data_IF_647086241176
#
_entry.id   IF_647086241176
#
_cell.length_a   1.000
_cell.length_b   1.000
_cell.length_c   1.000
_cell.angle_alpha   90.00
_cell.angle_beta   90.00
_cell.angle_gamma   90.00
#
_symmetry.space_group_name_H-M   'P 1'
#
loop_
_entity.id
_entity.type
_entity.pdbx_description
1 polymer ?
#
# COMPACT_ATOMS: atom_id res chain seq x y z
N UNK A 1 -4.79 -19.53 -4.70
CA UNK A 1 -5.38 -18.42 -3.48
C UNK A 1 -6.65 -18.41 -4.31
N UNK A 2 -7.63 -18.38 -2.92
CA UNK A 2 -9.04 -18.19 -2.87
C UNK A 2 -9.46 -16.50 -2.59
N UNK A 3 -10.05 -15.84 -3.06
CA UNK A 3 -10.20 -14.46 -2.72
C UNK A 3 -11.81 -14.05 -2.44
N UNK A 4 -12.53 -13.24 -1.58
CA UNK A 4 -13.22 -12.94 -1.17
C UNK A 4 -13.72 -11.31 -0.66
N UNK A 5 -14.60 -10.63 -1.26
CA UNK A 5 -14.21 -9.35 -1.12
C UNK A 5 -16.11 -8.96 0.13
N UNK A 6 -15.60 -8.05 0.90
CA UNK A 6 -16.44 -7.48 2.00
C UNK A 6 -16.57 -6.13 2.21
N UNK A 7 -17.46 -6.10 2.45
CA UNK A 7 -18.47 -4.35 2.38
C UNK A 7 -19.02 -4.16 3.87
N UNK A 8 -19.10 -3.21 4.77
CA UNK A 8 -18.97 -3.08 6.03
C UNK A 8 -19.47 -1.42 5.95
N UNK A 9 -20.84 -1.39 6.49
CA UNK A 9 -21.53 0.00 6.73
C UNK A 9 -21.67 0.39 8.14
N UNK A 10 -20.46 0.95 8.42
CA UNK A 10 -20.54 1.72 10.08
C UNK A 10 -21.43 2.82 10.30
N UNK A 11 -22.11 3.40 9.51
CA UNK A 11 -23.21 4.42 9.89
C UNK A 11 -24.04 4.25 10.75
N UNK A 12 -24.37 5.22 11.42
CA UNK A 12 -24.03 6.33 11.44
C UNK A 12 -22.05 6.37 12.53
N UNK A 13 -21.84 5.42 13.36
CA UNK A 13 -20.55 5.18 13.99
C UNK A 13 -19.37 5.97 13.05
N UNK A 14 -19.06 5.81 12.03
CA UNK A 14 -18.05 6.20 10.97
C UNK A 14 -18.88 6.78 9.89
N UNK A 15 -18.45 7.54 8.86
CA UNK A 15 -19.02 8.34 7.97
C UNK A 15 -19.34 7.45 6.82
N UNK A 16 -18.11 6.39 6.57
CA UNK A 16 -17.71 5.73 5.12
C UNK A 16 -18.24 4.06 5.27
N UNK A 17 -18.30 3.68 3.56
CA UNK A 17 -18.32 2.59 4.01
C UNK A 17 -17.09 1.82 3.60
N UNK A 18 -16.74 0.86 4.33
CA UNK A 18 -15.41 0.53 4.03
C UNK A 18 -15.67 -0.74 3.56
N UNK A 19 -14.60 -1.15 2.18
CA UNK A 19 -14.23 -2.38 1.75
C UNK A 19 -12.85 -3.47 2.14
N UNK A 20 -12.91 -4.53 2.21
CA UNK A 20 -11.62 -4.99 1.73
C UNK A 20 -11.68 -6.22 1.31
N UNK A 21 -10.70 -7.12 0.34
CA UNK A 21 -10.67 -8.04 -0.14
C UNK A 21 -9.43 -9.10 1.08
N UNK A 22 -10.03 -10.07 1.44
CA UNK A 22 -9.46 -11.36 1.62
C UNK A 22 -8.89 -12.33 0.88
N UNK A 23 -7.86 -12.94 1.46
CA UNK A 23 -6.85 -13.67 0.36
C UNK A 23 -6.37 -15.00 1.63
N UNK A 24 -6.70 -15.97 1.02
CA UNK A 24 -6.46 -17.22 1.71
C UNK A 24 -5.85 -18.19 1.01
N UNK A 25 -4.38 -18.49 1.12
CA UNK A 25 -3.56 -19.66 0.57
C UNK A 25 -4.20 -20.49 0.40
N UNK A 26 -3.53 -21.81 -0.26
CA UNK A 26 -4.15 -22.84 -0.51
C UNK A 26 -4.37 -23.55 0.36
N UNK A 27 -3.14 -23.70 1.27
CA UNK A 27 -2.71 -24.06 2.75
C UNK A 27 -2.63 -23.38 3.97
N UNK A 28 -3.76 -22.89 4.54
CA UNK A 28 -4.41 -21.97 5.71
C UNK A 28 -3.58 -22.35 6.85
N UNK A 29 -2.48 -21.97 7.71
CA UNK A 29 -2.21 -22.27 9.16
C UNK A 29 -3.50 -21.65 9.83
N UNK A 30 -4.02 -22.57 10.51
CA UNK A 30 -5.27 -22.97 11.53
C UNK A 30 -4.90 -21.71 12.84
N UNK A 31 -3.57 -22.24 12.72
CA UNK A 31 -3.30 -21.03 14.20
C UNK A 31 -2.11 -20.11 13.42
N UNK A 32 -2.21 -19.50 12.20
CA UNK A 32 -1.08 -18.96 11.73
C UNK A 32 -1.47 -17.22 12.10
N UNK A 33 -0.49 -16.32 11.51
CA UNK A 33 -0.64 -14.83 11.47
C UNK A 33 -1.82 -14.58 10.63
N UNK A 34 -2.54 -13.80 10.41
CA UNK A 34 -3.27 -13.22 9.95
C UNK A 34 -2.99 -11.90 9.86
N UNK A 35 -2.62 -11.28 8.16
CA UNK A 35 -1.55 -9.78 7.72
C UNK A 35 -3.19 -9.12 7.59
N UNK A 36 -2.59 -7.81 8.65
CA UNK A 36 -3.86 -7.17 7.52
C UNK A 36 -3.05 -5.68 6.71
N UNK A 37 -3.68 -5.38 5.48
CA UNK A 37 -2.81 -4.95 4.69
C UNK A 37 -3.48 -3.53 4.05
N UNK A 38 -2.77 -2.23 4.28
CA UNK A 38 -2.95 -0.82 3.93
C UNK A 38 -2.13 -0.97 2.49
N UNK A 39 -2.99 -0.77 1.37
CA UNK A 39 -2.34 0.27 0.46
C UNK A 39 -1.25 1.47 -0.11
N UNK A 40 -0.62 1.40 -0.49
CA UNK A 40 -0.74 3.07 -1.08
C UNK A 40 -1.21 3.97 -1.81
N UNK A 41 -0.62 5.14 -1.75
CA UNK A 41 -1.56 6.10 -2.68
C UNK A 41 -1.39 5.52 -4.23
N UNK A 42 -2.37 6.08 -4.78
CA UNK A 42 -3.04 5.72 -6.43
C UNK A 42 -2.94 4.38 -6.99
N UNK A 43 -3.11 3.32 -5.61
CA UNK A 43 -3.07 1.62 -5.41
C UNK A 43 -4.38 1.65 -5.14
N UNK A 44 -4.78 0.17 -4.88
CA UNK A 44 -6.16 -0.13 -4.28
C UNK A 44 -5.75 -1.58 -3.96
N UNK A 45 -6.67 -1.92 -3.17
CA UNK A 45 -6.87 -3.52 -2.49
C UNK A 45 -6.07 -4.76 -3.13
N UNK A 46 -7.02 -4.73 -4.55
CA UNK A 46 -6.98 -5.38 -5.76
C UNK A 46 -4.99 -5.92 -5.98
N UNK A 47 -4.71 -4.42 -6.03
CA UNK A 47 -3.12 -4.57 -6.51
C UNK A 47 -1.92 -5.64 -5.86
N UNK A 48 -2.69 -5.78 -4.46
CA UNK A 48 -1.77 -6.50 -3.61
C UNK A 48 -1.98 -8.20 -3.93
N UNK A 49 -2.76 -8.51 -5.04
CA UNK A 49 -3.12 -9.90 -5.49
C UNK A 49 -1.76 -10.48 -5.94
N UNK A 50 -1.10 -9.88 -6.79
CA UNK A 50 -0.09 -10.51 -7.11
C UNK A 50 1.13 -10.88 -6.58
N UNK A 51 1.62 -9.76 -5.16
CA UNK A 51 2.60 -10.12 -4.22
C UNK A 51 1.96 -11.30 -3.24
N UNK A 52 0.89 -11.43 -3.42
CA UNK A 52 0.02 -11.76 -2.43
C UNK A 52 0.35 -13.91 -2.45
N UNK A 53 -0.01 -13.60 -3.71
CA UNK A 53 -0.14 -15.33 -4.67
C UNK A 53 1.41 -15.82 -4.64
N UNK A 54 2.24 -14.77 -4.96
CA UNK A 54 3.48 -15.06 -4.41
C UNK A 54 4.06 -15.73 -3.14
N UNK A 55 3.35 -14.69 -2.31
CA UNK A 55 4.11 -14.81 -0.77
C UNK A 55 3.29 -16.46 -0.22
N UNK A 56 2.24 -16.73 -0.79
CA UNK A 56 1.48 -18.10 -0.33
C UNK A 56 2.05 -19.32 -1.03
N UNK A 57 2.51 -18.97 -2.28
CA UNK A 57 3.27 -20.21 -2.83
C UNK A 57 4.51 -20.13 -2.33
N UNK A 58 4.93 -19.22 -1.48
CA UNK A 58 6.46 -19.26 -0.41
C UNK A 58 6.30 -20.41 0.46
N UNK A 59 5.03 -19.88 1.14
CA UNK A 59 4.57 -20.65 2.83
C UNK A 59 3.97 -22.02 2.29
N UNK A 60 3.54 -22.37 0.86
CA UNK A 60 2.71 -23.46 0.49
C UNK A 60 4.06 -24.61 -0.15
N UNK A 61 4.97 -24.31 -0.50
CA UNK A 61 5.67 -24.89 -1.49
C UNK A 61 6.78 -25.46 -0.24
N UNK A 62 7.40 -25.19 0.90
CA UNK A 62 7.45 -25.90 2.09
C UNK A 62 7.09 -27.04 2.10
N UNK A 63 7.36 -28.17 1.87
CA UNK A 63 7.29 -29.68 2.18
C UNK A 63 7.50 -29.82 3.10
N UNK A 64 8.36 -29.26 4.04
CA UNK A 64 8.76 -29.57 5.41
C UNK A 64 8.67 -28.73 6.25
N UNK A 65 8.08 -27.71 6.07
CA UNK A 65 7.98 -26.06 7.03
C UNK A 65 6.20 -26.15 7.28
N UNK A 66 5.58 -26.05 8.29
CA UNK A 66 4.37 -26.24 8.51
C UNK A 66 3.65 -24.69 7.78
N UNK A 67 2.64 -24.40 7.45
CA UNK A 67 2.36 -23.15 6.75
C UNK A 67 2.01 -21.86 8.02
N UNK A 68 2.43 -20.67 7.69
CA UNK A 68 2.67 -19.69 9.20
C UNK A 68 1.42 -18.64 8.50
N UNK A 69 1.01 -18.53 7.33
CA UNK A 69 -0.03 -17.42 7.04
C UNK A 69 -1.49 -18.38 7.44
N UNK A 70 -2.60 -17.51 7.90
CA UNK A 70 -4.12 -17.79 7.77
C UNK A 70 -4.79 -17.51 6.79
N UNK A 71 -4.46 -15.92 6.57
CA UNK A 71 -5.22 -15.37 5.66
C UNK A 71 -4.79 -14.01 5.43
N UNK A 72 -4.88 -13.09 4.56
CA UNK A 72 -4.52 -11.87 4.49
C UNK A 72 -5.68 -10.94 3.90
N UNK A 73 -5.67 -9.69 4.80
CA UNK A 73 -7.18 -8.71 4.80
C UNK A 73 -6.29 -7.24 4.02
N UNK A 74 -6.79 -7.17 2.97
CA UNK A 74 -6.34 -5.91 1.94
C UNK A 74 -8.26 -5.11 2.44
N UNK A 75 -7.55 -3.95 3.23
CA UNK A 75 -8.45 -2.81 3.96
C UNK A 75 -8.34 -1.77 3.03
N UNK A 76 -9.40 -0.96 2.19
CA UNK A 76 -9.21 0.11 1.43
C UNK A 76 -9.68 0.97 1.85
N UNK A 77 -8.66 2.16 1.51
CA UNK A 77 -8.69 3.65 1.68
C UNK A 77 -10.40 4.09 1.47
N UNK A 78 -11.01 5.03 2.10
CA UNK A 78 -12.54 5.61 1.35
C UNK A 78 -12.74 6.42 0.75
N UNK A 79 -11.50 7.04 -0.26
CA UNK A 79 -11.10 7.69 -0.93
C UNK A 79 -10.43 6.82 -2.20
N UNK A 80 -10.24 5.77 -2.04
CA UNK A 80 -9.40 5.04 -3.61
C UNK A 80 -10.08 3.66 -3.73
N UNK A 81 -9.77 3.45 -4.84
CA UNK A 81 -10.47 1.94 -5.58
C UNK A 81 -12.08 1.87 -5.81
N UNK A 82 -12.41 0.53 -5.47
CA UNK A 82 -14.34 0.52 -5.63
C UNK A 82 -14.49 1.56 -4.29
N UNK A 83 -13.98 1.95 -3.09
CA UNK A 83 -14.53 2.12 -1.86
C UNK A 83 -15.12 3.89 -2.19
N UNK A 84 -13.83 4.71 -3.13
CA UNK A 84 -14.14 5.99 -3.64
C UNK A 84 -15.25 5.75 -4.29
N UNK A 85 -15.80 4.85 -4.91
CA UNK A 85 -17.40 5.10 -5.64
C UNK A 85 -18.96 4.87 -4.64
N UNK A 86 -18.43 3.81 -4.31
CA UNK A 86 -19.05 3.39 -2.72
C UNK A 86 -19.15 4.85 -2.40
N UNK A 87 -17.90 5.53 -1.71
CA UNK A 87 -18.75 6.95 -0.64
C UNK A 87 -18.74 8.27 -1.94
N UNK A 88 -18.85 8.01 -2.74
CA UNK A 88 -18.61 9.91 -3.58
C UNK A 88 -19.64 10.64 -3.19
N UNK A 89 -20.70 10.29 -2.39
CA UNK A 89 -21.76 11.38 -2.15
C UNK A 89 -21.11 11.56 -1.00
N UNK A 90 -20.90 10.59 0.09
CA UNK A 90 -20.31 10.68 1.53
C UNK A 90 -19.07 11.89 1.33
N UNK A 91 -17.96 11.88 0.38
CA UNK A 91 -17.00 12.11 0.62
C UNK A 91 -17.11 13.39 0.04
N UNK A 92 -18.07 13.84 -0.97
CA UNK A 92 -18.58 15.24 -1.33
C UNK A 92 -19.34 15.95 -0.50
N UNK A 93 -19.95 15.61 0.53
CA UNK A 93 -20.58 15.92 1.70
C UNK A 93 -19.72 16.31 2.61
N UNK A 94 -18.41 15.75 2.92
CA UNK A 94 -17.75 15.46 4.40
C UNK A 94 -16.79 16.66 4.11
N UNK A 95 -15.83 16.55 2.67
CA UNK A 95 -15.00 17.07 2.22
C UNK A 95 -15.28 17.88 0.99
N UNK A 96 -15.94 19.09 1.08
CA UNK A 96 -16.16 19.87 0.06
C UNK A 96 -15.12 20.94 -0.43
N UNK A 97 -14.84 20.98 -1.69
CA UNK A 97 -13.48 21.56 -1.83
C UNK A 97 -12.08 20.39 -2.36
N UNK A 98 -12.43 19.38 -2.28
CA UNK A 98 -11.67 18.38 -2.50
C UNK A 98 -10.44 18.36 -1.18
N UNK A 99 -10.73 18.65 -0.31
CA UNK A 99 -10.28 18.61 1.14
C UNK A 99 -10.09 16.92 1.35
N UNK A 100 -9.31 16.22 2.72
CA UNK A 100 -8.76 15.06 2.86
C UNK A 100 -8.51 14.77 4.70
N UNK A 101 -8.93 14.37 5.13
CA UNK A 101 -8.16 14.07 6.16
C UNK A 101 -7.45 12.96 6.16
N UNK A 102 -6.08 12.60 6.42
CA UNK A 102 -5.42 11.71 6.10
C UNK A 102 -6.34 10.62 7.24
N UNK A 103 -6.32 10.88 8.60
CA UNK A 103 -6.87 10.45 9.11
C UNK A 103 -8.09 8.97 9.44
N UNK A 104 -8.89 9.46 7.91
CA UNK A 104 -9.87 8.45 7.50
C UNK A 104 -9.13 6.83 7.26
N UNK A 105 -8.44 7.06 6.53
CA UNK A 105 -7.79 5.52 6.34
C UNK A 105 -7.53 4.69 7.43
N UNK A 106 -6.70 5.47 8.96
CA UNK A 106 -6.29 4.61 10.21
C UNK A 106 -8.09 4.58 10.36
N UNK A 107 -9.05 5.10 10.36
CA UNK A 107 -10.15 5.14 11.13
C UNK A 107 -11.31 4.25 10.31
N UNK A 108 -10.76 4.15 8.97
CA UNK A 108 -11.53 2.78 8.17
C UNK A 108 -11.09 1.32 8.65
N UNK A 109 -9.71 1.89 8.72
CA UNK A 109 -9.11 0.54 9.38
C UNK A 109 -9.83 -0.40 11.00
N UNK A 110 -9.72 0.87 11.33
CA UNK A 110 -10.45 0.37 12.81
C UNK A 110 -12.14 0.24 12.68
N UNK A 111 -12.49 0.80 11.58
CA UNK A 111 -14.12 0.40 11.79
C UNK A 111 -14.46 -0.84 11.19
N UNK A 112 -13.51 -1.25 10.17
CA UNK A 112 -13.48 -2.70 9.40
C UNK A 112 -13.05 -3.71 10.64
N UNK A 113 -12.11 -3.40 11.53
CA UNK A 113 -11.66 -4.26 12.55
C UNK A 113 -12.86 -4.52 13.67
N UNK A 114 -13.68 -3.34 13.56
CA UNK A 114 -14.24 -3.90 14.86
C UNK A 114 -15.78 -4.37 14.08
N UNK A 115 -16.04 -4.33 13.31
CA UNK A 115 -16.92 -4.96 12.03
C UNK A 115 -17.35 -6.40 12.18
N UNK A 116 -16.75 -7.20 12.63
CA UNK A 116 -16.36 -8.58 12.38
C UNK A 116 -16.59 -9.29 11.35
N UNK A 117 -16.36 -8.91 10.25
CA UNK A 117 -16.35 -9.67 9.21
C UNK A 117 -16.77 -11.27 8.75
N UNK A 118 -17.54 -11.92 8.39
CA UNK A 118 -17.39 -12.85 8.50
C UNK A 118 -17.69 -13.59 10.15
N UNK A 119 -18.38 -13.11 10.94
CA UNK A 119 -17.92 -13.55 12.65
C UNK A 119 -16.36 -13.69 12.96
N UNK A 120 -15.74 -13.03 12.04
CA UNK A 120 -14.36 -12.82 13.03
C UNK A 120 -13.83 -11.79 13.67
N UNK A 121 -13.24 -12.43 15.15
CA UNK A 121 -12.99 -11.48 15.80
C UNK A 121 -11.67 -11.65 15.91
N UNK A 122 -11.15 -10.14 15.54
CA UNK A 122 -9.75 -9.81 14.84
C UNK A 122 -8.95 -9.71 16.22
N UNK A 123 -9.71 -9.23 17.29
CA UNK A 123 -9.03 -9.40 18.41
C UNK A 123 -8.36 -10.26 19.39
N UNK A 124 -8.76 -11.54 18.78
CA UNK A 124 -8.64 -12.95 19.03
C UNK A 124 -7.41 -13.78 17.91
N UNK A 125 -7.10 -12.80 16.97
CA UNK A 125 -5.94 -13.27 15.93
C UNK A 125 -4.68 -12.59 16.36
N UNK A 126 -3.59 -14.19 15.52
CA UNK A 126 -2.21 -13.11 15.52
C UNK A 126 -2.33 -12.23 14.55
N UNK A 127 -2.00 -11.00 14.95
CA UNK A 127 -2.49 -9.94 13.63
C UNK A 127 -1.00 -9.47 13.53
N UNK A 128 -0.67 -9.27 12.23
CA UNK A 128 0.70 -8.63 11.53
C UNK A 128 0.45 -7.41 10.47
N UNK A 129 0.65 -6.32 10.68
CA UNK A 129 0.07 -5.20 10.11
C UNK A 129 0.75 -5.06 9.18
N UNK A 130 0.87 -4.38 7.66
CA UNK A 130 1.63 -4.83 6.09
C UNK A 130 1.10 -3.62 5.75
N UNK A 131 1.98 -1.89 5.61
CA UNK A 131 1.59 -1.17 5.02
C UNK A 131 2.55 -0.29 4.39
N UNK A 132 2.19 -0.50 2.72
CA UNK A 132 3.09 0.36 1.56
C UNK A 132 3.41 1.78 1.72
N UNK A 133 3.65 2.86 1.49
CA UNK A 133 3.60 3.92 1.48
C UNK A 133 3.09 4.72 2.47
N UNK A 134 1.91 5.48 2.13
CA UNK A 134 0.78 6.19 2.73
C UNK A 134 -0.04 4.82 3.52
N UNK A 135 -0.19 3.71 2.82
CA UNK A 135 -0.51 2.91 4.00
C UNK A 135 0.63 2.24 5.19
N UNK A 136 1.57 2.29 5.27
CA UNK A 136 2.76 1.85 6.39
C UNK A 136 2.10 3.36 7.34
N UNK A 137 2.02 4.49 7.18
CA UNK A 137 1.83 5.75 7.68
C UNK A 137 0.53 5.51 8.21
N UNK A 138 -0.71 5.18 7.63
CA UNK A 138 -2.31 4.87 8.05
C UNK A 138 -2.29 3.62 9.24
N UNK A 139 -1.32 2.65 9.24
CA UNK A 139 -0.86 1.39 9.97
C UNK A 139 -0.38 1.88 11.05
N UNK A 140 0.83 2.84 10.93
CA UNK A 140 1.74 3.58 12.03
C UNK A 140 0.87 4.19 13.17
N UNK A 141 -0.24 5.01 12.19
CA UNK A 141 -1.47 6.06 13.07
C UNK A 141 -2.38 5.31 13.58
N UNK A 142 -2.88 3.63 13.50
CA UNK A 142 -4.01 2.83 13.31
C UNK A 142 -3.58 2.91 15.10
N UNK A 143 -2.15 2.31 16.04
CA UNK A 143 -2.20 2.33 16.89
C UNK A 143 -2.21 3.21 18.33
N UNK A 144 -2.68 4.76 17.38
CA UNK A 144 -2.92 5.24 18.70
C UNK A 144 -4.73 5.51 18.46
N UNK A 145 -5.11 5.02 17.60
CA UNK A 145 -6.85 4.29 17.77
C UNK A 145 -7.40 2.96 18.65
N UNK A 146 -5.84 2.08 18.21
CA UNK A 146 -6.03 0.71 19.18
C UNK A 146 -4.53 0.54 18.99
N UNK A 147 -4.33 0.93 20.20
CA UNK A 147 -3.31 0.40 20.87
C UNK A 147 -2.94 -1.07 21.29
N UNK A 148 -1.59 -1.71 21.08
CA UNK A 148 -1.67 -2.98 21.13
C UNK A 148 -2.37 -3.87 20.15
N UNK A 149 -3.00 -3.70 19.47
CA UNK A 149 -3.81 -4.18 18.25
C UNK A 149 -2.66 -5.34 17.38
N UNK A 150 -1.91 -4.79 17.31
CA UNK A 150 -0.99 -5.15 16.79
C UNK A 150 0.67 -5.44 17.16
N UNK A 151 1.20 -6.77 16.88
CA UNK A 151 2.22 -6.84 17.87
C UNK A 151 3.85 -7.34 16.93
N UNK A 152 3.16 -6.35 15.80
CA UNK A 152 4.26 -6.77 14.65
C UNK A 152 3.63 -5.91 13.37
N UNK A 153 4.67 -5.44 12.56
CA UNK A 153 4.72 -4.57 12.00
C UNK A 153 5.71 -4.63 10.57
N UNK A 154 5.01 -4.69 9.28
CA UNK A 154 5.97 -4.70 8.20
C UNK A 154 5.73 -3.48 7.24
N UNK A 155 6.63 -2.49 7.35
CA UNK A 155 6.56 -1.47 6.93
C UNK A 155 7.40 -0.96 5.57
N UNK A 156 6.54 -1.37 4.44
CA UNK A 156 6.89 -1.40 2.79
C UNK A 156 7.55 0.20 2.56
N UNK A 157 8.32 0.72 2.41
CA UNK A 157 8.52 1.97 2.46
C UNK A 157 8.09 2.86 2.69
N UNK A 158 7.63 3.12 3.98
CA UNK A 158 6.43 3.64 4.25
C UNK A 158 6.58 5.62 4.25
N UNK A 159 5.52 6.10 4.08
CA UNK A 159 5.61 7.58 3.33
C UNK A 159 5.44 8.08 5.20
N UNK A 160 6.50 8.15 6.07
CA UNK A 160 6.66 8.82 7.60
C UNK A 160 8.27 9.73 7.57
N UNK A 161 7.83 10.63 7.95
CA UNK A 161 8.66 11.81 7.90
C UNK A 161 9.00 12.35 9.05
N UNK A 162 10.29 12.45 9.98
CA UNK A 162 10.54 13.32 11.00
C UNK A 162 9.68 14.86 10.83
N UNK A 163 9.40 15.30 11.95
CA UNK A 163 9.19 17.04 12.09
C UNK A 163 10.45 17.75 11.20
N UNK A 164 11.81 17.53 11.44
CA UNK A 164 12.96 18.03 10.98
C UNK A 164 12.82 18.03 9.14
N UNK A 165 12.59 17.32 9.04
CA UNK A 165 12.29 16.48 7.68
C UNK A 165 11.50 17.06 6.75
N UNK A 166 10.42 17.41 7.54
CA UNK A 166 9.15 17.55 6.63
C UNK A 166 8.77 18.62 5.67
N UNK A 167 9.67 19.94 5.28
CA UNK A 167 9.97 20.50 4.01
C UNK A 167 9.98 19.48 2.97
N UNK A 168 11.49 18.50 2.96
CA UNK A 168 11.60 17.57 1.80
C UNK A 168 10.43 16.89 1.58
N UNK A 169 9.49 16.31 2.28
CA UNK A 169 8.31 15.36 2.26
C UNK A 169 7.35 16.59 1.17
N UNK A 170 6.72 17.88 2.07
CA UNK A 170 6.13 18.43 1.36
C UNK A 170 6.13 18.89 -0.38
N UNK A 171 7.98 18.81 -0.33
CA UNK A 171 8.61 19.14 -1.90
C UNK A 171 7.93 17.99 -2.49
N UNK A 172 8.11 16.87 -2.26
CA UNK A 172 8.02 15.60 -3.14
C UNK A 172 6.61 15.36 -3.39
N UNK A 173 5.28 15.76 -2.35
CA UNK A 173 4.04 15.41 -2.74
C UNK A 173 3.83 16.50 -3.61
N UNK A 174 4.14 17.64 -3.23
CA UNK A 174 3.89 18.56 -4.15
C UNK A 174 4.69 18.55 -6.01
N UNK A 175 5.33 18.04 -6.12
CA UNK A 175 5.82 17.25 -7.47
C UNK A 175 4.61 15.59 -7.86
N UNK A 176 4.11 14.96 -6.93
CA UNK A 176 3.03 14.07 -7.15
C UNK A 176 1.99 14.72 -6.82
N UNK A 177 1.52 15.73 -6.57
CA UNK A 177 0.31 16.27 -6.42
C UNK A 177 0.33 16.60 -8.20
N UNK A 178 1.26 17.70 -8.70
CA UNK A 178 1.26 17.75 -10.00
C UNK A 178 1.49 17.19 -11.05
N UNK A 179 2.04 15.54 -10.89
CA UNK A 179 1.92 14.56 -11.80
C UNK A 179 0.51 14.15 -11.81
N UNK A 180 -0.39 13.93 -10.80
CA UNK A 180 -1.20 13.56 -11.03
C UNK A 180 -2.60 14.31 -11.32
N UNK A 181 -2.54 15.11 -11.57
CA UNK A 181 -3.86 16.21 -12.01
C UNK A 181 -3.06 16.37 -13.54
N UNK A 182 -1.93 15.85 -14.32
CA UNK A 182 -1.93 16.10 -15.85
C UNK A 182 -2.03 14.63 -16.33
N UNK A 183 -2.57 13.29 -15.58
CA UNK A 183 -2.36 12.25 -16.20
C UNK A 183 -4.24 12.22 -16.49
N UNK A 184 -3.80 11.38 -17.62
CA UNK A 184 -5.10 11.01 -18.21
C UNK A 184 -5.74 9.92 -17.85
N UNK A 185 -7.41 10.06 -16.61
CA UNK A 185 -7.94 9.54 -16.08
C UNK A 185 -8.67 8.51 -17.04
N UNK A 186 -9.26 9.44 -17.83
CA UNK A 186 -10.96 8.40 -18.69
C UNK A 186 -10.56 8.08 -19.91
N UNK A 187 -11.17 6.94 -20.54
CA UNK A 187 -10.79 6.38 -21.75
C UNK A 187 -12.13 5.71 -22.26
N UNK A 188 -12.04 5.54 -23.89
CA UNK A 188 -13.32 4.92 -24.34
C UNK A 188 -13.60 3.75 -23.94
N UNK A 189 -12.88 3.04 -23.56
CA UNK A 189 -12.69 1.50 -23.32
C UNK A 189 -11.57 0.90 -22.38
N UNK A 190 -11.56 -0.19 -21.99
CA UNK A 190 -10.66 -0.81 -20.87
C UNK A 190 -9.24 -1.26 -21.34
N UNK A 191 -9.89 -1.45 -22.81
CA UNK A 191 -8.63 -1.86 -23.94
C UNK A 191 -7.60 -0.36 -23.89
N UNK A 192 -8.39 0.57 -24.50
CA UNK A 192 -7.42 1.84 -24.34
C UNK A 192 -7.25 2.80 -23.08
N UNK A 193 -7.47 2.04 -22.08
CA UNK A 193 -7.10 2.26 -20.75
C UNK A 193 -5.92 1.66 -20.58
N UNK A 194 -5.72 0.40 -20.82
CA UNK A 194 -4.53 -0.74 -20.42
C UNK A 194 -3.55 -0.30 -21.27
N UNK A 195 -3.80 0.09 -22.78
CA UNK A 195 -2.59 0.72 -23.42
C UNK A 195 -2.05 2.17 -23.33
N UNK A 196 -2.49 2.64 -22.41
CA UNK A 196 -2.16 3.94 -21.70
C UNK A 196 -1.37 4.01 -20.09
N UNK A 197 -1.76 2.44 -19.32
CA UNK A 197 -1.19 2.04 -18.42
C UNK A 197 0.08 1.67 -18.56
N UNK A 198 -0.24 1.04 -19.75
CA UNK A 198 1.47 0.57 -20.40
C UNK A 198 2.28 1.56 -20.53
N UNK A 199 2.05 2.87 -21.38
CA UNK A 199 3.23 3.06 -21.80
C UNK A 199 3.33 4.66 -20.06
N UNK A 200 2.59 4.81 -19.16
CA UNK A 200 2.40 5.72 -18.55
C UNK A 200 3.71 5.62 -17.62
N UNK A 201 4.49 6.69 -17.49
CA UNK A 201 5.70 6.83 -16.55
C UNK A 201 5.77 5.86 -14.88
N UNK A 202 4.55 6.33 -14.24
CA UNK A 202 4.67 5.67 -12.96
C UNK A 202 4.12 4.22 -12.86
N UNK A 203 3.24 3.76 -14.12
CA UNK A 203 2.85 2.06 -14.03
C UNK A 203 3.58 1.20 -15.60
N UNK A 204 4.40 1.78 -16.13
CA UNK A 204 5.14 1.25 -17.11
C UNK A 204 5.14 -0.21 -16.78
N UNK A 205 6.22 0.27 -15.69
CA UNK A 205 7.19 -1.17 -15.03
C UNK A 205 6.42 -2.06 -14.16
N UNK A 206 4.80 -1.81 -13.91
CA UNK A 206 4.19 -2.44 -12.89
C UNK A 206 4.12 -4.00 -13.62
N UNK A 207 4.19 -4.83 -12.61
CA UNK A 207 4.09 -6.50 -12.96
C UNK A 207 2.83 -6.21 -13.75
N UNK A 208 2.67 -7.25 -15.02
CA UNK A 208 1.17 -7.87 -15.28
C UNK A 208 0.29 -7.97 -14.65
N UNK A 209 0.24 -8.92 -13.40
CA UNK A 209 -1.01 -9.82 -12.73
C UNK A 209 -1.49 -8.00 -11.79
N UNK A 210 -0.44 -7.10 -11.56
CA UNK A 210 -0.72 -5.78 -10.98
C UNK A 210 -1.87 -5.07 -11.89
N UNK A 211 -0.79 -5.13 -13.38
CA UNK A 211 -2.16 -4.42 -14.34
C UNK A 211 -3.23 -4.77 -14.21
N UNK A 212 -3.54 -5.94 -14.43
CA UNK A 212 -4.45 -6.57 -15.12
C UNK A 212 -5.75 -6.30 -13.55
N UNK A 213 -4.93 -6.38 -12.46
CA UNK A 213 -6.33 -6.33 -11.26
C UNK A 213 -6.47 -4.80 -11.19
N UNK A 214 -5.63 -3.81 -11.83
CA UNK A 214 -5.80 -2.36 -11.92
C UNK A 214 -6.91 -2.24 -13.16
N UNK A 215 -6.66 -2.52 -14.16
CA UNK A 215 -7.48 -2.52 -14.95
C UNK A 215 -9.09 -2.92 -14.89
N UNK A 216 -9.05 -4.42 -14.25
CA UNK A 216 -10.17 -4.73 -14.04
C UNK A 216 -11.35 -4.03 -12.49
N UNK A 217 -10.10 -3.99 -11.58
CA UNK A 217 -11.16 -2.89 -9.95
C UNK A 217 -10.72 -1.48 -9.93
N UNK A 218 -9.57 -1.21 -10.54
CA UNK A 218 -9.32 0.48 -10.68
C UNK A 218 -10.20 1.22 -11.58
N UNK A 219 -10.56 0.81 -12.17
CA UNK A 219 -11.99 1.44 -13.55
C UNK A 219 -13.10 1.37 -12.62
N UNK A 220 -13.89 2.43 -12.75
CA UNK A 220 -15.43 2.46 -13.29
C UNK A 220 -16.05 2.80 -14.65
N UNK A 221 -17.45 2.25 -15.16
CA UNK A 221 -18.16 3.09 -16.25
C UNK A 221 -18.19 4.12 -16.36
N UNK A 222 -17.70 5.23 -17.05
CA UNK A 222 -17.86 7.02 -16.78
C UNK A 222 -19.46 7.40 -16.55
N UNK A 223 -19.83 7.83 -15.15
CA UNK A 223 -20.79 8.57 -14.96
C UNK A 223 -21.15 9.17 -16.12
N UNK A 224 -20.93 9.80 -17.15
CA UNK A 224 -21.44 10.17 -17.89
C UNK A 224 -22.02 9.43 -18.98
N UNK A 225 -22.84 7.98 -18.99
CA UNK A 225 -22.81 6.60 -19.39
C UNK A 225 -24.70 6.60 -19.28
N UNK A 226 -24.47 7.43 -17.75
CA UNK A 226 -26.26 7.37 -17.65
C UNK A 226 -26.98 9.01 -18.40
N UNK A 227 -25.88 9.71 -18.91
CA UNK A 227 -26.67 10.56 -19.51
C UNK A 227 -27.91 10.12 -21.10
N UNK A 228 -28.40 11.04 -20.97
CA UNK A 228 -29.52 10.79 -22.48
C UNK A 228 -28.96 10.84 -23.39
N UNK A 229 -28.60 10.35 -24.84
CA UNK A 229 -28.12 10.68 -26.06
C UNK A 229 -28.50 12.38 -26.58
N UNK A 230 -27.68 13.21 -27.26
CA UNK A 230 -26.03 12.43 -27.77
C UNK A 230 -25.09 12.56 -26.49
N UNK A 231 -25.74 12.89 -25.32
CA UNK A 231 -24.37 13.72 -24.36
C UNK A 231 -24.41 12.13 -23.69
N UNK A 232 -24.41 11.43 -23.70
CA UNK A 232 -23.87 9.88 -23.15
C UNK A 232 -22.47 9.62 -23.77
N UNK A 233 -21.84 9.04 -23.02
CA UNK A 233 -20.28 8.72 -23.29
C UNK A 233 -20.06 7.57 -22.18
N UNK A 234 -20.34 5.78 -22.73
CA UNK A 234 -20.06 4.63 -22.80
C UNK A 234 -18.70 4.33 -22.16
N UNK A 235 -17.74 5.54 -22.07
CA UNK A 235 -16.24 4.89 -21.53
C UNK A 235 -15.85 4.91 -20.03
N UNK A 236 -14.81 4.55 -19.56
CA UNK A 236 -14.49 4.35 -18.38
C UNK A 236 -13.31 5.62 -18.05
N UNK A 237 -13.70 5.58 -16.51
CA UNK A 237 -12.39 6.32 -15.94
C UNK A 237 -12.04 5.86 -14.70
N UNK A 238 -11.31 6.56 -13.91
CA UNK A 238 -10.66 5.77 -12.57
C UNK A 238 -11.82 5.74 -11.79
N UNK A 239 -11.91 4.50 -10.72
CA UNK A 239 -12.53 4.54 -9.71
C UNK A 239 -12.23 5.83 -8.53
N UNK A 240 -10.76 5.64 -8.18
CA UNK A 240 -10.27 6.95 -7.61
C UNK A 240 -9.52 7.90 -8.62
N UNK A 241 -10.88 8.80 -8.84
CA UNK A 241 -10.34 10.30 -9.39
C UNK A 241 -9.07 10.94 -8.67
N UNK A 242 -8.56 11.56 -10.18
CA UNK A 242 -7.73 12.40 -9.83
C UNK A 242 -7.37 13.45 -8.30
N UNK A 243 -9.14 13.87 -8.25
CA UNK A 243 -9.00 15.13 -6.74
C UNK A 243 -8.70 14.14 -5.91
N UNK A 244 -9.12 12.87 -5.81
CA UNK A 244 -9.12 11.91 -4.77
C UNK A 244 -7.49 11.52 -4.29
N UNK A 245 -6.93 10.98 -5.18
CA UNK A 245 -5.86 10.59 -5.36
C UNK A 245 -4.56 11.95 -4.62
N UNK A 246 -4.88 13.37 -5.46
CA UNK A 246 -4.36 14.18 -5.45
C UNK A 246 -4.74 15.20 -3.89
N UNK A 247 -5.47 14.52 -3.35
CA UNK A 247 -6.32 14.91 -1.93
C UNK A 247 -5.44 14.62 -0.76
N UNK A 248 -5.08 13.35 -0.83
CA UNK A 248 -3.75 12.14 -0.32
C UNK A 248 -2.73 12.91 0.07
N UNK A 249 -1.89 13.41 -1.05
CA UNK A 249 -0.75 13.86 -1.13
C UNK A 249 -0.40 15.07 -0.30
N UNK A 250 -1.68 15.88 0.24
CA UNK A 250 -2.24 16.90 0.79
C UNK A 250 -1.70 16.90 2.10
N UNK A 251 -1.96 15.79 3.00
CA UNK A 251 -2.18 15.18 4.20
C UNK A 251 -0.62 15.25 4.63
N UNK A 252 0.08 15.91 5.09
CA UNK A 252 1.13 15.94 5.01
C UNK A 252 1.71 16.28 6.58
N UNK A 253 0.59 16.53 7.41
CA UNK A 253 0.77 16.55 8.51
C UNK A 253 0.91 15.78 9.64
N UNK A 254 0.64 14.52 9.17
CA UNK A 254 -0.17 13.36 9.69
C UNK A 254 1.45 12.59 10.09
N UNK A 255 2.46 13.21 8.80
CA UNK A 255 3.93 12.49 8.92
C UNK A 255 4.95 12.14 10.21
N UNK A 256 4.89 13.33 10.65
CA UNK A 256 5.80 13.57 12.01
C UNK A 256 4.88 12.82 13.10
N UNK A 257 4.01 12.89 13.42
CA UNK A 257 2.93 12.44 14.27
C UNK A 257 3.35 10.87 14.22
N UNK A 258 2.80 10.08 13.18
CA UNK A 258 3.22 9.05 12.85
C UNK A 258 4.74 8.26 12.90
N UNK A 259 5.74 9.39 12.98
CA UNK A 259 7.38 8.95 12.87
C UNK A 259 7.16 9.49 14.91
N UNK A 260 6.69 10.08 15.22
CA UNK A 260 6.81 9.96 16.94
C UNK A 260 5.58 8.55 17.78
N UNK A 261 5.13 7.90 16.66
CA UNK A 261 4.25 7.04 16.98
C UNK A 261 5.53 5.75 16.82
N UNK A 262 5.86 5.75 15.97
CA UNK A 262 6.79 4.87 15.20
C UNK A 262 7.94 4.44 16.50
N UNK A 263 8.46 5.58 16.90
CA UNK A 263 9.29 5.88 17.99
C UNK A 263 9.09 5.21 19.16
N UNK A 264 7.62 5.12 19.91
CA UNK A 264 6.83 4.77 20.86
C UNK A 264 7.21 2.86 20.23
N UNK A 265 6.80 2.85 19.14
CA UNK A 265 6.42 0.93 18.78
C UNK A 265 8.12 0.56 18.84
N UNK A 266 9.47 1.02 18.50
CA UNK A 266 10.90 1.10 18.90
C UNK A 266 10.87 0.90 20.05
N UNK A 267 11.12 1.64 21.00
CA UNK A 267 10.93 1.16 22.66
C UNK A 267 10.55 0.20 23.08
N UNK A 268 8.95 0.21 22.79
CA UNK A 268 8.24 -1.02 23.12
C UNK A 268 8.45 -2.43 22.69
N UNK A 269 7.79 -3.28 23.11
CA UNK A 269 7.74 -5.11 22.91
C UNK A 269 7.53 -4.72 21.42
N UNK A 270 6.97 -3.90 20.44
CA UNK A 270 6.13 -4.44 18.88
C UNK A 270 7.57 -4.62 18.20
N UNK A 271 7.51 -5.70 17.60
CA UNK A 271 8.18 -6.41 16.41
C UNK A 271 8.04 -5.49 15.17
N UNK A 272 8.98 -4.00 14.97
CA UNK A 272 9.32 -3.43 13.30
C UNK A 272 9.88 -4.24 12.66
N UNK A 273 9.40 -4.53 11.47
CA UNK A 273 10.55 -5.10 10.27
C UNK A 273 10.13 -3.81 8.92
N UNK A 274 11.09 -3.04 8.67
CA UNK A 274 11.21 -2.42 7.46
C UNK A 274 11.77 -2.97 6.18
N UNK A 275 11.42 -2.72 4.98
CA UNK A 275 11.54 -3.01 4.05
C UNK A 275 11.60 -1.71 2.78
N UNK A 276 12.70 -1.37 2.41
CA UNK A 276 12.99 -0.51 1.16
C UNK A 276 13.37 -0.73 0.12
N UNK A 277 13.05 0.55 -0.62
CA UNK A 277 13.75 0.29 -2.42
C UNK A 277 15.53 0.42 -2.05
N UNK A 278 16.05 -0.17 -3.14
CA UNK A 278 17.03 0.32 -3.76
C UNK A 278 17.15 1.34 -4.15
N UNK A 279 16.59 1.36 -5.19
CA UNK A 279 16.98 2.30 -6.14
C UNK A 279 16.35 3.87 -5.66
N UNK A 280 16.79 4.52 -5.99
CA UNK A 280 17.01 6.25 -5.53
C UNK A 280 15.72 6.09 -5.99
N UNK A 281 14.60 6.94 -5.08
CA UNK A 281 13.87 7.80 -4.81
C UNK A 281 13.74 9.23 -5.38
N UNK A 282 12.89 9.89 -5.96
CA UNK A 282 12.76 10.66 -6.43
C UNK A 282 13.07 12.14 -4.94
N UNK A 283 14.52 13.02 -5.14
CA UNK A 283 14.27 13.80 -3.75
C UNK A 283 15.77 13.00 -3.06
N UNK A 284 16.25 13.27 -2.22
CA UNK A 284 17.17 13.20 -0.99
C UNK A 284 16.81 12.41 -0.04
N UNK A 285 15.76 11.22 -1.00
CA UNK A 285 15.04 10.38 -0.02
C UNK A 285 15.90 9.19 1.16
N UNK A 286 17.46 9.70 1.13
CA UNK A 286 18.29 8.98 1.34
C UNK A 286 18.22 8.97 3.31
N UNK A 287 17.68 10.80 3.55
CA UNK A 287 17.94 11.50 4.74
C UNK A 287 16.69 10.70 5.05
N UNK A 288 14.79 10.44 4.52
CA UNK A 288 13.67 10.03 5.33
C UNK A 288 14.23 8.62 5.62
N UNK A 289 14.90 7.71 5.15
CA UNK A 289 14.71 6.44 5.25
C UNK A 289 16.01 6.27 6.15
N UNK A 290 17.30 6.98 6.45
CA UNK A 290 18.09 7.19 7.42
C UNK A 290 17.45 7.24 8.90
N UNK A 291 16.43 8.38 8.49
CA UNK A 291 15.63 8.79 9.63
C UNK A 291 14.78 7.46 9.93
N UNK A 292 14.27 6.76 9.48
CA UNK A 292 12.86 5.57 10.07
C UNK A 292 13.92 4.67 10.56
N UNK A 293 15.40 4.18 9.79
CA UNK A 293 16.21 3.08 10.38
C UNK A 293 17.28 3.55 11.69
N UNK A 294 16.91 4.73 12.00
CA UNK A 294 17.55 5.00 13.47
C UNK A 294 17.26 4.92 14.74
N UNK A 295 17.92 4.04 15.21
CA UNK A 295 17.43 3.50 17.15
C UNK A 295 16.14 4.76 17.41
N UNK A 296 15.33 4.77 18.06
CA UNK A 296 14.72 5.81 19.56
C UNK A 296 15.69 6.00 20.42
N UNK A 297 16.08 7.48 20.60
CA UNK A 297 17.77 7.45 21.40
C UNK A 297 17.61 7.18 23.03
N UNK A 298 16.34 7.22 23.60
CA UNK A 298 16.41 6.96 25.31
C UNK A 298 16.19 5.14 25.52
N UNK A 299 16.01 4.19 24.43
CA UNK A 299 16.44 2.90 25.11
C UNK A 299 16.86 2.47 23.77
N UNK A 300 17.45 2.98 22.88
CA UNK A 300 18.79 2.54 21.79
C UNK A 300 18.01 1.23 20.84
N UNK A 301 16.55 0.89 20.65
CA UNK A 301 15.83 0.44 19.96
C UNK A 301 15.71 0.47 18.74
N UNK A 302 15.74 0.12 18.08
CA UNK A 302 15.33 0.10 16.40
C UNK A 302 14.27 -0.80 15.95
N UNK A 303 14.01 -0.82 14.88
CA UNK A 303 13.82 -1.81 13.79
C UNK A 303 14.19 -3.41 14.20
N UNK A 304 13.41 -4.22 14.92
CA UNK A 304 14.30 -5.84 14.49
C UNK A 304 14.62 -6.28 13.04
N UNK A 305 14.16 -5.92 11.80
CA UNK A 305 14.63 -6.14 10.86
C UNK A 305 15.03 -5.01 9.51
N UNK A 306 16.22 -4.49 8.85
CA UNK A 306 15.75 -3.89 7.51
C UNK A 306 15.99 -4.51 6.70
N UNK A 307 15.22 -5.11 5.49
CA UNK A 307 15.35 -5.27 4.33
C UNK A 307 15.98 -4.16 3.42
N UNK A 308 16.32 -4.35 2.16
CA UNK A 308 16.31 -3.41 1.17
C UNK A 308 16.84 -4.59 -0.07
N UNK A 309 15.50 -4.28 -0.98
CA UNK A 309 15.44 -5.16 -1.84
C UNK A 309 16.45 -4.66 -3.18
N UNK A 310 17.24 -5.66 -3.81
CA UNK A 310 18.27 -5.29 -4.65
C UNK A 310 17.71 -4.51 -5.80
N UNK A 311 16.58 -4.83 -6.13
CA UNK A 311 16.08 -3.65 -7.13
C UNK A 311 14.59 -3.33 -7.08
N UNK A 312 13.93 -2.54 -7.71
CA UNK A 312 12.66 -1.95 -7.32
C UNK A 312 12.95 -0.30 -7.14
N UNK A 313 12.08 0.33 -7.10
CA UNK A 313 11.73 1.47 -6.44
C UNK A 313 10.88 1.68 -5.47
N UNK A 314 10.23 2.73 -5.07
CA UNK A 314 9.12 2.92 -4.19
C UNK A 314 7.80 2.43 -4.45
N UNK A 315 7.82 1.90 -6.16
CA UNK A 315 6.50 0.89 -6.01
C UNK A 315 6.72 -0.36 -6.27
N UNK A 316 8.01 -0.63 -5.44
CA UNK A 316 8.42 -1.97 -5.68
C UNK A 316 7.48 -2.99 -5.51
N UNK A 317 6.04 -2.81 -4.77
CA UNK A 317 5.11 -4.24 -4.24
C UNK A 317 4.56 -4.08 -5.65
N UNK A 318 4.46 -3.22 -6.43
CA UNK A 318 3.71 -3.18 -7.88
C UNK A 318 4.48 -3.50 -8.70
N UNK A 319 5.65 -3.06 -8.99
CA UNK A 319 7.05 -3.06 -9.99
C UNK A 319 7.50 -4.73 -9.53
N UNK A 320 8.04 -5.10 -8.48
CA UNK A 320 8.66 -6.43 -7.99
C UNK A 320 7.97 -7.05 -7.08
N UNK A 321 6.32 -7.73 -7.22
CA UNK A 321 5.66 -7.71 -6.26
C UNK A 321 6.02 -9.65 -5.75
N UNK A 322 6.82 -10.45 -6.41
CA UNK A 322 7.95 -11.19 -6.40
C UNK A 322 9.38 -11.43 -4.58
N UNK A 323 9.91 -10.40 -5.11
CA UNK A 323 11.14 -9.97 -4.44
C UNK A 323 10.45 -8.89 -2.51
N UNK A 324 9.21 -8.39 -3.03
CA UNK A 324 8.40 -7.52 -1.74
C UNK A 324 7.75 -9.21 -1.60
N UNK A 325 7.14 -10.25 -2.41
CA UNK A 325 6.65 -11.40 -0.91
C UNK A 325 7.69 -11.98 -0.58
N UNK A 326 9.01 -12.11 -1.00
CA UNK A 326 10.20 -12.85 -0.36
C UNK A 326 10.47 -12.40 0.82
N UNK A 327 10.53 -10.48 0.64
CA UNK A 327 10.98 -10.17 2.00
C UNK A 327 10.03 -9.72 3.27
N UNK A 328 8.46 -10.19 2.59
CA UNK A 328 7.45 -9.85 3.40
C UNK A 328 7.74 -11.27 4.43
N UNK A 329 8.21 -12.66 3.27
CA UNK A 329 7.81 -14.05 4.01
C UNK A 329 8.65 -14.06 5.07
N UNK A 330 10.33 -12.75 5.10
CA UNK A 330 11.66 -13.27 5.78
C UNK A 330 10.59 -12.57 6.84
N UNK A 331 10.43 -11.51 6.98
CA UNK A 331 9.89 -10.41 8.53
C UNK A 331 8.66 -11.25 9.05
N UNK A 332 7.91 -12.04 8.45
CA UNK A 332 6.86 -13.41 9.12
C UNK A 332 7.45 -14.29 9.43
N UNK A 333 8.88 -14.65 8.67
CA UNK A 333 9.44 -15.68 9.95
C UNK A 333 9.97 -15.37 10.74
N UNK A 334 10.59 -13.77 10.97
CA UNK A 334 11.43 -13.85 12.36
C UNK A 334 10.50 -13.38 13.20
N UNK A 335 9.19 -12.62 13.33
CA UNK A 335 8.15 -12.61 13.55
C UNK A 335 7.70 -14.02 14.56
N UNK A 336 7.79 -15.24 13.72
CA UNK A 336 7.38 -15.77 14.71
C UNK A 336 8.82 -16.91 15.05
N UNK A 337 9.97 -16.33 15.22
CA UNK A 337 11.10 -16.98 15.43
C UNK A 337 11.74 -18.10 14.92
N UNK A 338 11.25 -18.14 13.13
CA UNK A 338 11.35 -19.41 12.87
C UNK A 338 12.78 -19.31 12.29
N UNK A 339 14.22 -19.23 12.90
CA UNK A 339 15.50 -19.22 12.13
C UNK A 339 15.44 -19.90 10.57
N UNK A 340 16.45 -18.49 9.99
CA UNK A 340 16.56 -18.98 8.59
C UNK A 340 17.27 -19.83 8.35
N UNK A 341 17.08 -21.16 7.77
CA UNK A 341 18.56 -21.36 6.83
C UNK A 341 18.63 -20.95 5.86
N UNK A 342 20.30 -21.06 5.61
CA UNK A 342 20.92 -19.86 4.57
C UNK A 342 20.03 -20.07 3.39
N UNK A 343 19.57 -19.13 2.79
CA UNK A 343 18.89 -19.07 1.53
C UNK A 343 20.57 -19.48 0.84
N UNK A 344 20.80 -20.09 -0.82
CA UNK A 344 21.69 -19.99 -1.32
C UNK A 344 20.83 -19.28 -2.38
N UNK A 345 20.52 -17.90 -2.75
CA UNK A 345 20.23 -17.72 -4.43
C UNK A 345 20.24 -18.81 -5.02
N UNK A 346 19.00 -19.74 -5.43
CA UNK A 346 19.32 -20.04 -7.21
C UNK A 346 19.18 -19.10 -7.37
N UNK A 347 20.33 -19.07 -8.51
CA UNK A 347 20.20 -18.10 -9.81
C UNK A 347 19.14 -18.16 -10.26
N UNK A 348 17.73 -17.16 -9.89
CA UNK A 348 17.10 -17.52 -11.20
C UNK A 348 18.05 -16.42 -12.57
N UNK A 349 18.23 -17.49 -13.42
CA UNK A 349 18.59 -17.43 -14.74
C UNK A 349 18.10 -15.63 -14.95
N UNK A 350 19.19 -15.11 -14.76
CA UNK A 350 19.04 -13.25 -15.43
C UNK A 350 19.40 -12.69 -16.65
N UNK A 351 19.72 -13.92 -17.50
CA UNK A 351 19.76 -13.59 -18.71
C UNK A 351 18.86 -12.66 -20.02
N UNK A 352 17.49 -12.34 -19.08
CA UNK A 352 16.69 -11.80 -19.86
C UNK A 352 16.26 -10.19 -19.26
N UNK A 353 17.42 -9.85 -18.40
CA UNK A 353 17.06 -8.34 -17.61
C UNK A 353 17.60 -7.34 -19.44
N UNK A 354 16.77 -6.80 -19.49
CA UNK A 354 16.72 -5.76 -20.37
C UNK A 354 17.72 -4.53 -19.88
N UNK A 355 18.68 -4.11 -20.54
CA UNK A 355 19.32 -2.84 -20.60
C UNK A 355 18.39 -1.50 -19.38
N UNK A 356 18.93 -1.60 -17.90
CA UNK A 356 18.37 -0.76 -17.04
C UNK A 356 19.94 0.02 -17.06
N UNK A 357 20.25 1.07 -18.50
CA UNK A 357 21.26 1.99 -18.55
C UNK A 357 20.49 3.26 -18.00
N UNK A 358 20.42 4.23 -16.94
CA UNK A 358 19.81 4.75 -16.81
C UNK A 358 20.77 5.89 -16.63
N UNK A 359 20.70 7.46 -17.71
CA UNK A 359 20.95 8.27 -17.47
C UNK A 359 20.40 9.03 -17.13
N UNK A 360 20.77 10.01 -15.65
CA UNK A 360 20.07 11.34 -15.56
C UNK A 360 19.47 12.11 -16.59
N UNK A 361 19.53 12.32 -17.73
CA UNK A 361 18.86 12.94 -19.11
C UNK A 361 17.44 12.32 -18.88
N UNK A 362 17.25 11.76 -18.59
CA UNK A 362 15.51 11.34 -18.62
C UNK A 362 14.54 11.34 -17.81
N UNK A 363 15.02 12.29 -16.64
CA UNK A 363 14.27 13.21 -15.63
C UNK A 363 14.29 14.66 -16.08
N UNK A 364 14.47 15.08 -16.99
CA UNK A 364 14.87 16.63 -17.66
C UNK A 364 13.63 18.06 -17.63
N UNK A 365 12.11 17.01 -17.93
CA UNK A 365 11.04 18.52 -18.11
C UNK A 365 10.45 18.60 -16.60
N UNK A 366 11.36 18.34 -15.67
CA UNK A 366 10.31 18.65 -13.97
C UNK A 366 11.34 20.28 -13.39
N UNK A 367 12.89 20.78 -14.34
CA UNK A 367 13.49 21.36 -13.60
C UNK A 367 13.24 23.08 -14.25
N UNK A 368 12.25 22.89 -15.13
CA UNK A 368 11.66 24.28 -16.13
C UNK A 368 10.70 25.37 -15.23
N UNK A 369 10.16 24.55 -14.34
CA UNK A 369 9.08 25.26 -13.01
C UNK A 369 9.14 25.53 -11.87
N UNK A 370 10.42 25.86 -11.58
CA UNK A 370 10.40 25.98 -10.23
C UNK A 370 11.09 27.49 -9.88
#
# INVERSE_FOLDING_TARGET
MKTTTYTYDPRPAYKFQVTAAKYMPDRPAADGVTLILAHGNATHKETWSAMLSFLFELTDTGRHAPPVIKDAWCIECPNHGESAVLNEDDISLHYPGGGWNGWEYPRAIQAFINSRPDGINFHERKLVAVGHSAGGTAIVLLNDLMPNLFSSYILMDPAITRAQDAHTRVTMERIITQYTWTRQDTWRDRKSARKAIDSQAGSRYWHPKVKDAYIEKGLRVHPASKLPDPFNFDGVTLACCKAYEAAMTRTVDLYPHAFDILRTLYAGDAQVHLIFATIEKLGNVKVLDDALVSAEPTSGKGANSIQRLPRGGHMFVQTEPELAAHATHNAVRSILGIKQRPQSFRNVDLSESQDYDRTPAQLAPLRAHL
#
